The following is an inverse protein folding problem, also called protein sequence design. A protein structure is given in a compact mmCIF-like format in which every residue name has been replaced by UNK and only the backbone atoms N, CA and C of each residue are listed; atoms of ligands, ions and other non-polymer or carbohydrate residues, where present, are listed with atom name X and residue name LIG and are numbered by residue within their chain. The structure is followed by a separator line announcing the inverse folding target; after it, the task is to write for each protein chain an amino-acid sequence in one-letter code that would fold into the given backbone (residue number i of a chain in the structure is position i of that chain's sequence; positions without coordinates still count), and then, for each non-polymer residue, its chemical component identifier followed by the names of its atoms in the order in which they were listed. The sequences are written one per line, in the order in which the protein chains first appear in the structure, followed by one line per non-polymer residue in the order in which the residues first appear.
data_IF_954717921115
#
_entry.id   IF_954717921115
#
_cell.length_a   1.000
_cell.length_b   1.000
_cell.length_c   1.000
_cell.angle_alpha   90.00
_cell.angle_beta   90.00
_cell.angle_gamma   90.00
#
_symmetry.space_group_name_H-M   'P 1'
#
loop_
_entity.id
_entity.type
_entity.pdbx_description
1 polymer ?
#
# COMPACT_ATOMS: atom_id res chain seq x y z
N UNK A 1 -3.32 -23.11 22.55
CA UNK A 1 -3.47 -22.05 21.07
C UNK A 1 -4.00 -20.82 21.42
N UNK A 2 -4.12 -20.24 22.36
CA UNK A 2 -4.47 -18.68 22.72
C UNK A 2 -3.93 -17.69 22.50
N UNK A 3 -2.77 -17.70 22.47
CA UNK A 3 -1.56 -16.74 22.27
C UNK A 3 -0.96 -15.93 21.23
N UNK A 4 -1.51 -16.19 20.05
CA UNK A 4 -1.40 -15.19 18.61
C UNK A 4 -2.76 -14.99 18.05
N UNK A 5 -3.99 -15.15 18.58
CA UNK A 5 -5.17 -15.23 18.11
C UNK A 5 -5.62 -13.40 19.07
N UNK A 6 -4.57 -13.27 20.22
CA UNK A 6 -4.64 -12.13 20.82
C UNK A 6 -3.58 -10.57 20.34
N UNK A 7 -2.21 -11.21 19.72
CA UNK A 7 -1.59 -10.29 18.46
C UNK A 7 -2.01 -10.02 17.44
N UNK A 8 -2.75 -10.21 16.60
CA UNK A 8 -3.32 -10.31 15.72
C UNK A 8 -4.46 -8.91 15.81
N UNK A 9 -5.28 -8.58 16.36
CA UNK A 9 -6.11 -8.29 16.72
C UNK A 9 -6.43 -6.44 16.82
N UNK A 10 -5.00 -6.28 16.71
CA UNK A 10 -4.98 -4.53 16.45
C UNK A 10 -3.88 -4.47 15.38
N UNK A 11 -3.88 -5.61 14.16
CA UNK A 11 -3.05 -5.35 13.37
C UNK A 11 -3.45 -4.05 12.43
N UNK A 12 -1.73 -3.31 12.43
CA UNK A 12 -2.22 -2.54 11.06
C UNK A 12 -1.54 -2.46 10.15
N UNK A 13 -2.33 -2.01 8.89
CA UNK A 13 -1.87 -2.20 7.41
C UNK A 13 -1.61 -0.73 7.05
N UNK A 14 -0.98 -0.56 6.25
CA UNK A 14 -1.01 0.26 5.33
C UNK A 14 -1.75 0.16 4.03
N UNK A 15 -2.56 1.23 4.09
CA UNK A 15 -3.27 0.91 2.55
C UNK A 15 -3.34 2.24 1.79
N UNK A 16 -2.94 2.20 0.25
CA UNK A 16 -3.54 3.43 -0.32
C UNK A 16 -3.88 2.64 -1.97
N UNK A 17 -4.46 3.78 -2.93
CA UNK A 17 -5.05 3.12 -4.12
C UNK A 17 -4.19 3.58 -5.08
N UNK A 18 -4.08 3.46 -6.31
CA UNK A 18 -4.18 4.36 -7.66
C UNK A 18 -5.09 4.17 -8.69
N UNK A 19 -5.63 5.30 -9.44
CA UNK A 19 -6.71 5.25 -10.26
C UNK A 19 -6.20 5.45 -11.71
N UNK A 20 -7.08 5.05 -12.25
CA UNK A 20 -7.19 5.36 -13.87
C UNK A 20 -7.31 7.06 -14.22
N UNK A 21 -6.44 7.53 -14.92
CA UNK A 21 -6.74 8.89 -15.43
C UNK A 21 -8.11 9.07 -16.46
N UNK A 22 -9.01 9.85 -15.97
CA UNK A 22 -10.12 9.34 -16.71
C UNK A 22 -10.17 9.54 -18.20
N UNK A 23 -11.09 9.25 -18.71
CA UNK A 23 -10.76 9.54 -20.62
C UNK A 23 -11.83 10.62 -21.39
N UNK A 24 -12.40 11.19 -19.97
CA UNK A 24 -13.39 12.29 -20.35
C UNK A 24 -13.46 13.56 -19.01
N UNK A 25 -13.75 14.55 -19.53
CA UNK A 25 -13.65 15.56 -18.10
C UNK A 25 -15.01 14.62 -17.32
N UNK A 26 -14.48 15.19 -15.77
CA UNK A 26 -15.83 13.87 -14.89
C UNK A 26 -15.78 12.69 -15.53
N UNK A 27 -15.28 12.28 -16.10
CA UNK A 27 -14.99 10.35 -16.32
C UNK A 27 -14.75 9.95 -14.57
N UNK A 28 -15.40 8.85 -14.95
CA UNK A 28 -14.94 7.71 -13.50
C UNK A 28 -13.62 7.35 -13.42
N UNK A 29 -13.19 7.77 -12.44
CA UNK A 29 -11.48 7.86 -12.20
C UNK A 29 -11.73 5.87 -11.51
N UNK A 30 -12.02 4.91 -12.38
CA UNK A 30 -11.78 3.43 -11.84
C UNK A 30 -10.13 3.27 -10.89
N UNK A 31 -10.59 2.89 -9.74
CA UNK A 31 -9.52 2.01 -9.19
C UNK A 31 -8.69 1.26 -10.01
N UNK A 32 -7.52 1.38 -10.49
CA UNK A 32 -6.53 0.06 -11.08
C UNK A 32 -5.79 -0.50 -10.37
N UNK A 33 -4.91 0.04 -8.81
CA UNK A 33 -4.44 -0.98 -8.50
C UNK A 33 -4.57 -0.32 -6.60
N UNK A 34 -5.03 -1.58 -5.55
CA UNK A 34 -4.72 -1.70 -4.30
C UNK A 34 -3.13 -2.11 -3.65
N UNK A 35 -2.76 -1.07 -2.84
CA UNK A 35 -1.51 -1.59 -2.24
C UNK A 35 -1.30 -1.93 -0.85
N UNK A 36 -1.20 -3.07 0.09
CA UNK A 36 -1.20 -3.38 0.76
C UNK A 36 0.34 -3.79 1.74
N UNK A 37 0.70 -2.92 2.68
CA UNK A 37 1.68 -3.39 3.78
C UNK A 37 1.18 -3.76 4.84
N UNK A 38 2.07 -5.08 4.86
CA UNK A 38 2.51 -5.34 6.39
C UNK A 38 3.92 -5.37 6.75
N UNK A 39 4.29 -4.69 8.24
CA UNK A 39 5.83 -4.58 8.23
C UNK A 39 6.53 -4.06 7.31
N UNK A 40 7.66 -5.15 6.83
CA UNK A 40 8.26 -4.46 5.04
C UNK A 40 8.20 -5.25 4.25
N UNK A 41 7.09 -5.80 4.16
CA UNK A 41 6.11 -6.27 2.71
C UNK A 41 4.92 -5.52 2.12
N UNK A 42 5.13 -5.46 1.32
CA UNK A 42 4.24 -4.35 0.23
C UNK A 42 2.98 -5.75 -1.06
N UNK A 43 2.21 -6.08 -0.87
CA UNK A 43 1.27 -6.45 -1.98
C UNK A 43 0.90 -5.02 -2.94
N UNK A 44 1.32 -5.47 -4.22
CA UNK A 44 0.18 -4.58 -4.94
C UNK A 44 -0.84 -5.58 -5.59
N UNK A 45 -1.72 -5.71 -5.95
CA UNK A 45 -2.65 -5.97 -6.45
C UNK A 45 -3.92 -5.14 -7.87
N UNK A 46 -3.15 -5.91 -9.12
CA UNK A 46 -3.84 -4.73 -9.94
C UNK A 46 -5.50 -5.11 -10.11
N UNK A 47 -5.90 -4.61 -9.50
CA UNK A 47 -7.63 -5.07 -9.39
C UNK A 47 -8.47 -4.72 -11.19
N UNK A 48 -8.24 -3.78 -11.73
CA UNK A 48 -8.19 -3.48 -13.24
C UNK A 48 -7.79 -4.28 -14.04
N UNK A 49 -7.16 -5.59 -13.92
CA UNK A 49 -6.66 -6.65 -14.55
C UNK A 49 -7.49 -8.11 -14.08
N UNK A 50 -7.69 -7.72 -12.86
CA UNK A 50 -8.28 -9.09 -12.58
C UNK A 50 -9.62 -9.25 -12.77
N UNK A 51 -9.69 -11.06 -13.58
CA UNK A 51 -10.99 -11.58 -14.19
C UNK A 51 -11.52 -12.09 -12.39
N UNK A 52 -11.32 -12.12 -11.48
CA UNK A 52 -11.97 -12.47 -10.19
C UNK A 52 -11.28 -11.62 -8.86
N UNK A 53 -11.27 -11.32 -7.94
CA UNK A 53 -11.06 -10.76 -6.83
C UNK A 53 -11.12 -12.15 -5.35
N UNK A 54 -9.50 -12.82 -5.18
CA UNK A 54 -9.45 -14.06 -4.25
C UNK A 54 -10.44 -13.82 -3.48
N UNK A 55 -10.85 -14.61 -2.91
CA UNK A 55 -12.02 -14.30 -1.35
C UNK A 55 -11.20 -14.07 -0.74
N UNK A 56 -9.99 -14.77 -0.42
CA UNK A 56 -8.61 -14.17 0.97
C UNK A 56 -8.34 -12.85 0.93
N UNK A 57 -8.53 -11.89 -0.60
CA UNK A 57 -7.91 -10.59 -0.16
C UNK A 57 -9.81 -9.59 0.64
N UNK A 58 -11.01 -10.42 -0.13
CA UNK A 58 -12.04 -9.76 0.46
C UNK A 58 -12.33 -10.21 1.74
N UNK A 59 -12.04 -11.46 2.72
CA UNK A 59 -11.95 -11.41 3.69
C UNK A 59 -10.59 -10.77 4.42
N UNK A 60 -9.79 -10.66 4.05
CA UNK A 60 -8.59 -9.62 4.77
C UNK A 60 -9.39 -8.49 4.95
N UNK A 61 -9.85 -7.52 3.81
CA UNK A 61 -10.25 -6.30 3.83
C UNK A 61 -11.10 -6.02 4.78
N UNK A 62 -12.26 -7.15 4.63
CA UNK A 62 -13.28 -7.45 5.40
C UNK A 62 -13.24 -7.31 6.64
N UNK A 63 -12.09 -7.40 7.66
CA UNK A 63 -11.85 -8.00 8.55
C UNK A 63 -11.37 -7.05 9.37
N UNK A 64 -12.75 -7.04 10.57
CA UNK A 64 -12.93 -5.33 11.61
C UNK A 64 -11.67 -5.52 12.54
N UNK A 65 -10.87 -6.63 12.78
CA UNK A 65 -9.72 -6.80 13.66
C UNK A 65 -8.65 -6.17 12.98
N UNK A 66 -8.44 -6.46 11.55
CA UNK A 66 -7.61 -5.03 11.23
C UNK A 66 -7.47 -3.54 11.08
N UNK A 67 -6.70 -3.09 11.31
CA UNK A 67 -6.92 -1.50 11.07
C UNK A 67 -5.76 -1.36 9.76
N UNK A 68 -6.77 -0.78 8.48
CA UNK A 68 -6.50 -0.04 6.99
C UNK A 68 -5.75 1.42 7.40
N UNK A 69 -4.41 1.54 6.99
CA UNK A 69 -4.11 3.26 7.87
C UNK A 69 -3.41 3.20 6.36
N UNK A 70 -4.40 4.79 6.07
CA UNK A 70 -3.20 5.71 4.51
C UNK A 70 -4.06 6.99 4.81
N UNK A 71 -3.68 7.71 3.66
CA UNK A 71 -4.41 9.40 3.44
C UNK A 71 -5.37 9.41 2.69
N UNK A 72 -6.64 9.97 3.02
CA UNK A 72 -7.41 9.83 2.20
C UNK A 72 -8.47 8.67 2.49
N UNK A 73 -7.67 7.33 3.04
CA UNK A 73 -8.20 5.95 3.12
C UNK A 73 -9.66 5.90 3.03
N UNK A 74 -10.25 6.53 3.31
CA UNK A 74 -12.04 6.65 4.09
C UNK A 74 -12.66 6.72 1.88
N UNK A 75 -12.43 7.60 1.67
CA UNK A 75 -11.96 7.98 0.16
C UNK A 75 -11.77 6.45 -0.78
N UNK A 76 -10.73 6.10 -0.64
CA UNK A 76 -10.06 5.03 -1.31
C UNK A 76 -10.70 3.29 -0.94
N UNK A 77 -11.14 3.43 0.47
CA UNK A 77 -12.50 1.78 1.08
C UNK A 77 -13.55 2.19 -0.19
N UNK A 78 -14.69 3.80 0.12
CA UNK A 78 -15.63 4.02 -0.97
C UNK A 78 -15.46 3.83 -2.42
N UNK A 79 -14.47 4.39 -3.07
CA UNK A 79 -13.92 3.87 -4.37
C UNK A 79 -13.90 2.25 -4.26
N UNK A 80 -13.20 1.44 -3.32
CA UNK A 80 -12.93 -0.02 -3.82
C UNK A 80 -14.11 -0.44 -3.41
N UNK A 81 -15.32 -0.12 -2.63
CA UNK A 81 -17.18 -0.61 -2.48
C UNK A 81 -17.29 -0.13 -3.62
N UNK A 82 -17.06 1.16 -4.33
CA UNK A 82 -18.28 1.48 -5.66
C UNK A 82 -17.60 0.82 -7.14
N UNK A 83 -16.33 0.66 -6.93
CA UNK A 83 -16.13 -0.18 -8.29
C UNK A 83 -15.87 -1.77 -8.10
N UNK A 84 -15.92 -2.22 -6.79
CA UNK A 84 -15.36 -3.69 -6.88
C UNK A 84 -16.55 -4.18 -5.94
N UNK A 85 -17.11 -3.84 -5.02
CA UNK A 85 -17.85 -4.10 -3.94
C UNK A 85 -17.17 -4.47 -2.77
N UNK A 86 -15.88 -4.51 -2.32
CA UNK A 86 -14.65 -4.58 -1.67
C UNK A 86 -14.89 -3.56 -0.41
N UNK A 87 -15.46 -4.59 0.61
CA UNK A 87 -15.43 -3.55 1.96
C UNK A 87 -14.05 -4.09 2.65
N UNK A 88 -13.82 -2.12 2.81
CA UNK A 88 -12.42 -1.94 4.03
C UNK A 88 -13.38 -2.05 5.48
N UNK A 89 -13.22 -2.69 6.41
CA UNK A 89 -13.93 -2.87 7.58
C UNK A 89 -13.91 -1.46 8.63
N UNK A 90 -12.26 -1.37 8.65
CA UNK A 90 -12.07 -0.31 9.73
C UNK A 90 -10.68 0.59 8.78
N UNK A 91 -10.81 1.22 8.03
CA UNK A 91 -10.52 2.58 7.60
C UNK A 91 -10.05 3.65 8.47
N UNK A 92 -8.90 3.92 8.74
CA UNK A 92 -7.97 5.18 9.88
C UNK A 92 -7.48 5.64 9.17
N UNK A 93 -7.74 7.25 9.00
CA UNK A 93 -6.84 8.21 7.96
C UNK A 93 -6.06 8.80 9.33
N UNK A 94 -4.55 9.00 8.89
CA UNK A 94 -3.99 9.44 9.44
C UNK A 94 -3.76 10.75 9.78
N UNK A 95 -4.34 11.55 8.65
CA UNK A 95 -4.46 13.12 9.33
C UNK A 95 -5.63 13.28 9.92
N UNK A 96 -6.48 12.86 10.50
CA UNK A 96 -7.63 12.93 11.01
C UNK A 96 -7.30 12.25 12.45
N UNK A 97 -6.38 10.82 12.78
CA UNK A 97 -6.19 10.77 13.77
C UNK A 97 -4.70 11.31 13.99
N UNK A 98 -3.87 12.06 13.53
CA UNK A 98 -3.00 13.00 13.98
C UNK A 98 -3.62 14.24 14.72
N UNK A 99 -4.66 14.56 13.77
CA UNK A 99 -5.16 16.05 14.25
C UNK A 99 -6.09 15.81 15.97
N UNK A 100 -6.86 14.50 16.01
CA UNK A 100 -7.16 14.23 16.98
C UNK A 100 -6.16 14.35 18.22
N UNK A 101 -5.27 12.99 17.78
CA UNK A 101 -4.00 13.09 19.20
C UNK A 101 -2.87 14.20 19.46
N UNK A 102 -3.08 15.40 18.36
CA UNK A 102 -2.00 16.22 18.94
C UNK A 102 -3.11 17.55 18.93
N UNK A 103 -4.34 17.38 18.93
CA UNK A 103 -5.22 18.95 19.39
C UNK A 103 -5.28 19.81 18.06
N UNK A 104 -4.45 19.53 16.98
CA UNK A 104 -4.32 20.56 16.08
C UNK A 104 -5.05 20.00 15.13
N UNK A 105 -6.12 20.80 14.14
CA UNK A 105 -6.84 20.84 13.15
C UNK A 105 -6.40 20.85 11.55
N UNK A 106 -4.62 21.66 11.93
CA UNK A 106 -3.95 21.93 11.01
C UNK A 106 -3.52 20.57 9.95
N UNK A 107 -2.88 19.62 10.76
CA UNK A 107 -2.84 17.51 10.51
C UNK A 107 -3.91 17.77 9.20
N UNK A 108 -5.29 17.86 9.26
CA UNK A 108 -6.21 17.90 8.31
C UNK A 108 -6.01 18.14 6.82
N UNK A 109 -5.70 19.24 6.65
CA UNK A 109 -4.88 19.76 5.58
C UNK A 109 -4.07 19.20 5.10
N UNK A 110 -2.60 18.34 5.59
CA UNK A 110 -1.59 18.09 5.14
C UNK A 110 -1.75 16.86 4.37
N UNK A 111 -1.08 16.88 3.10
CA UNK A 111 -0.74 15.90 2.24
C UNK A 111 0.30 14.72 2.90
N UNK A 112 0.46 13.38 2.53
CA UNK A 112 0.79 12.17 3.21
C UNK A 112 2.69 12.88 3.22
N UNK A 113 2.85 13.33 2.19
CA UNK A 113 4.41 14.05 2.17
C UNK A 113 4.53 14.75 3.21
N UNK A 114 3.81 16.14 3.53
CA UNK A 114 3.85 16.36 4.91
C UNK A 114 3.85 15.76 5.96
N UNK A 115 2.76 14.89 6.57
CA UNK A 115 2.80 14.34 7.64
C UNK A 115 3.81 13.61 8.07
N UNK A 116 4.48 13.02 6.84
CA UNK A 116 5.37 11.76 6.71
C UNK A 116 7.12 13.14 7.47
N UNK A 117 7.13 14.33 7.06
CA UNK A 117 7.98 14.96 7.54
C UNK A 117 7.92 15.52 8.87
N UNK A 118 6.60 16.01 9.10
CA UNK A 118 6.38 16.26 10.54
C UNK A 118 6.33 15.39 11.78
N UNK A 119 5.77 13.93 11.99
CA UNK A 119 5.55 13.25 12.44
C UNK A 119 6.89 11.76 12.33
N UNK A 120 7.44 11.60 11.35
CA UNK A 120 8.79 10.51 10.96
C UNK A 120 10.28 11.34 10.87
N UNK A 121 9.79 12.53 10.49
CA UNK A 121 11.08 13.49 9.96
C UNK A 121 11.55 13.05 8.84
N UNK A 122 11.03 12.29 8.06
CA UNK A 122 11.56 12.28 6.72
C UNK A 122 11.36 12.80 5.86
N UNK A 123 11.52 12.80 4.56
CA UNK A 123 11.48 13.31 3.26
C UNK A 123 10.84 12.14 2.26
N UNK A 124 9.86 12.11 1.86
CA UNK A 124 9.62 11.24 0.82
C UNK A 124 9.34 11.74 -0.85
N UNK A 125 10.16 11.24 -2.36
CA UNK A 125 9.29 11.84 -3.30
C UNK A 125 8.16 11.50 -3.83
N UNK A 126 7.58 12.34 -4.30
CA UNK A 126 6.50 12.13 -4.76
C UNK A 126 6.43 13.01 -6.43
N UNK A 127 6.83 12.45 -7.54
CA UNK A 127 7.29 13.12 -8.89
C UNK A 127 5.89 12.92 -9.38
N UNK A 128 5.51 14.04 -9.91
CA UNK A 128 4.17 14.48 -10.22
C UNK A 128 4.19 13.04 -11.95
N UNK A 129 5.58 13.02 -12.52
CA UNK A 129 5.18 12.23 -13.25
C UNK A 129 4.32 10.51 -13.32
N UNK A 130 4.69 10.31 -12.18
CA UNK A 130 4.61 9.05 -11.11
C UNK A 130 3.44 8.79 -10.56
N UNK A 131 2.79 10.00 -10.25
CA UNK A 131 1.35 10.21 -9.50
C UNK A 131 0.56 10.30 -10.18
N UNK A 132 0.44 10.86 -11.75
CA UNK A 132 0.17 11.16 -12.66
C UNK A 132 0.13 10.31 -13.70
N UNK A 133 0.93 8.67 -13.46
CA UNK A 133 0.99 7.89 -14.82
C UNK A 133 -0.07 6.71 -15.23
N UNK A 134 -0.20 6.30 -16.32
CA UNK A 134 -0.98 4.82 -16.81
C UNK A 134 -1.08 3.92 -15.46
N UNK A 135 -1.55 3.97 -14.66
CA UNK A 135 -1.94 2.51 -13.10
C UNK A 135 -3.04 1.49 -14.23
N UNK A 136 -3.22 1.70 -15.04
CA UNK A 136 -3.82 0.18 -15.74
C UNK A 136 -3.42 -0.04 -16.72
N UNK A 137 -1.57 0.37 -17.08
CA UNK A 137 -0.93 -0.96 -17.54
C UNK A 137 -0.88 -1.93 -17.26
N UNK A 138 -0.82 -2.88 -18.23
CA UNK A 138 -0.25 -4.62 -17.80
C UNK A 138 0.32 -4.86 -16.79
N UNK A 139 1.65 -4.17 -17.00
CA UNK A 139 2.94 -4.10 -16.50
C UNK A 139 3.71 -2.94 -15.72
N UNK A 140 3.18 -2.53 -14.42
CA UNK A 140 3.68 -1.68 -13.99
C UNK A 140 5.48 -1.32 -13.76
N UNK A 141 6.21 -0.17 -14.17
CA UNK A 141 7.14 0.35 -14.06
C UNK A 141 7.57 0.15 -12.24
N UNK A 142 9.15 -0.38 -12.50
CA UNK A 142 9.76 -0.17 -11.47
C UNK A 142 9.30 0.89 -10.37
N UNK A 143 9.37 2.29 -10.76
CA UNK A 143 9.14 3.73 -10.50
C UNK A 143 7.48 3.05 -9.96
N UNK A 144 6.69 2.72 -10.71
CA UNK A 144 5.07 3.05 -10.00
C UNK A 144 5.33 1.69 -9.18
N UNK A 145 5.82 0.60 -9.10
CA UNK A 145 5.84 -0.44 -7.83
C UNK A 145 6.36 0.36 -6.38
N UNK A 146 7.53 1.13 -6.60
CA UNK A 146 8.06 1.82 -5.73
C UNK A 146 7.80 2.70 -5.00
N UNK A 147 6.89 3.55 -5.73
CA UNK A 147 6.36 4.68 -5.42
C UNK A 147 5.04 4.36 -4.84
N UNK A 148 4.44 3.35 -5.47
CA UNK A 148 3.27 2.24 -4.43
C UNK A 148 3.08 1.69 -3.11
N UNK A 149 4.50 1.07 -3.88
CA UNK A 149 5.29 -0.11 -1.57
C UNK A 149 5.31 1.55 -1.07
N UNK A 150 6.02 2.93 -1.30
CA UNK A 150 6.60 3.83 -0.30
C UNK A 150 5.39 4.09 0.25
N UNK A 151 4.19 4.76 -0.37
CA UNK A 151 2.96 5.09 0.45
C UNK A 151 2.38 4.36 0.89
N UNK A 152 1.81 2.74 0.91
CA UNK A 152 1.25 1.87 1.75
C UNK A 152 2.32 1.79 2.79
N UNK A 153 3.70 1.77 2.60
CA UNK A 153 4.78 1.47 3.83
C UNK A 153 5.10 3.03 4.76
N UNK A 154 4.74 4.10 4.63
CA UNK A 154 4.60 5.27 5.18
C UNK A 154 3.24 5.64 5.99
N UNK A 155 2.52 5.18 4.81
CA UNK A 155 0.80 5.22 5.91
C UNK A 155 1.30 3.90 7.09
N UNK A 156 1.25 3.06 7.04
CA UNK A 156 2.11 1.86 8.14
C UNK A 156 2.30 2.35 9.35
N UNK A 157 3.83 3.15 8.87
CA UNK A 157 4.49 3.52 9.90
C UNK A 157 3.78 5.08 10.58
N UNK A 158 3.53 5.94 10.01
CA UNK A 158 2.61 7.04 10.57
C UNK A 158 1.46 6.15 11.37
N UNK A 159 0.51 5.17 11.28
CA UNK A 159 0.20 4.74 11.81
C UNK A 159 0.40 3.68 13.03
N UNK A 160 1.72 3.39 13.04
CA UNK A 160 2.48 3.34 13.86
C UNK A 160 2.81 4.31 15.11
N UNK A 161 3.79 5.33 14.43
CA UNK A 161 3.70 6.35 15.26
C UNK A 161 2.63 7.11 15.98
N UNK A 162 1.59 6.95 15.57
CA UNK A 162 0.50 7.74 16.03
C UNK A 162 -0.89 7.07 16.95
N UNK A 163 -0.13 5.26 16.93
CA UNK A 163 -0.39 4.52 17.63
C UNK A 163 0.32 4.24 19.87
N UNK A 164 1.46 4.74 19.34
CA UNK A 164 2.16 5.31 20.47
C UNK A 164 1.17 5.75 21.42
N UNK A 165 1.22 5.53 22.87
CA UNK A 165 0.73 6.64 24.24
C UNK A 165 1.46 7.95 23.53
N UNK A 166 0.84 9.18 24.23
CA UNK A 166 1.93 10.56 24.32
C UNK A 166 2.62 10.57 25.55
N UNK A 167 3.49 10.58 25.43
CA UNK A 167 3.96 10.92 26.65
C UNK A 167 4.31 12.75 26.92
N UNK A 168 3.44 12.77 28.32
CA UNK A 168 3.40 13.85 28.86
C UNK A 168 4.30 14.81 29.01
N UNK A 169 5.74 14.39 28.51
CA UNK A 169 6.87 15.13 28.25
C UNK A 169 6.90 15.93 26.94
N UNK A 170 6.18 15.61 25.84
CA UNK A 170 6.12 16.79 24.97
C UNK A 170 5.48 17.76 25.47
N UNK A 171 5.90 19.10 26.65
CA UNK A 171 5.71 20.08 26.83
C UNK A 171 5.48 20.67 25.66
N UNK A 172 3.89 21.90 25.47
CA UNK A 172 3.14 22.08 24.39
C UNK A 172 4.52 23.12 23.30
N UNK A 173 4.86 22.12 22.59
CA UNK A 173 5.47 22.99 21.53
C UNK A 173 4.09 23.81 20.85
N UNK A 174 4.97 25.27 21.28
CA UNK A 174 3.77 26.53 20.94
C UNK A 174 4.85 26.41 19.19
N UNK A 175 4.57 25.43 18.46
CA UNK A 175 5.41 25.92 17.45
C UNK A 175 4.62 27.01 16.83
N UNK A 176 5.52 28.17 16.94
CA UNK A 176 5.35 29.12 15.77
C UNK A 176 5.31 28.64 14.27
N UNK A 177 4.22 28.85 13.83
CA UNK A 177 4.14 28.10 12.78
C UNK A 177 4.76 29.21 11.57
N UNK A 178 5.72 29.08 11.29
CA UNK A 178 6.34 30.45 10.63
C UNK A 178 6.27 29.26 9.11
N UNK A 179 5.60 30.73 8.05
CA UNK A 179 5.17 30.03 6.78
C UNK A 179 6.36 29.75 6.05
N UNK A 180 6.73 28.52 5.50
CA UNK A 180 7.65 28.07 4.74
C UNK A 180 7.89 29.12 3.36
N UNK A 181 8.29 30.38 3.32
CA UNK A 181 8.91 31.18 2.49
C UNK A 181 10.31 30.58 2.33
N UNK A 182 10.55 30.26 0.83
CA UNK A 182 11.74 30.13 0.53
C UNK A 182 12.44 28.90 0.67
N UNK A 183 12.01 27.90 0.01
CA UNK A 183 12.59 26.73 -0.65
C UNK A 183 12.39 26.48 -2.46
N UNK A 184 12.68 28.09 -2.91
CA UNK A 184 13.43 27.63 -4.37
C UNK A 184 14.26 27.64 -4.15
N UNK A 185 15.66 26.85 -4.55
CA UNK A 185 16.71 26.61 -4.73
C UNK A 185 17.38 26.14 -3.57
N UNK A 186 16.82 25.02 -3.07
CA UNK A 186 17.91 24.27 -2.53
C UNK A 186 18.11 22.32 -2.78
N UNK A 187 19.18 22.04 -3.41
CA UNK A 187 19.15 21.14 -4.02
C UNK A 187 18.98 19.93 -3.52
N UNK A 188 18.09 19.30 -4.09
CA UNK A 188 16.55 17.96 -3.48
C UNK A 188 18.41 16.81 -3.69
N UNK A 189 18.96 16.68 -4.04
CA UNK A 189 19.93 16.03 -4.45
C UNK A 189 21.15 15.71 -2.94
N UNK A 190 20.95 17.03 -1.88
CA UNK A 190 21.75 16.74 -0.64
C UNK A 190 20.55 15.95 0.14
N UNK A 191 19.56 16.51 0.42
CA UNK A 191 18.40 15.64 1.43
C UNK A 191 18.30 14.31 0.63
N UNK A 192 18.07 13.91 0.07
CA UNK A 192 18.14 12.91 -0.32
C UNK A 192 19.40 11.96 -0.38
N UNK A 193 20.32 12.37 -0.03
CA UNK A 193 21.69 11.75 -0.12
C UNK A 193 21.62 10.92 1.55
N UNK A 194 21.23 11.96 2.40
CA UNK A 194 20.90 11.48 4.03
C UNK A 194 19.70 11.12 4.61
N UNK A 195 18.71 10.69 3.90
CA UNK A 195 17.45 9.60 3.60
C UNK A 195 17.62 8.25 3.29
N UNK A 196 18.70 8.21 2.31
CA UNK A 196 18.82 7.17 1.38
C UNK A 196 19.31 5.94 2.13
N UNK A 197 20.18 6.39 3.20
CA UNK A 197 21.03 5.12 4.17
C UNK A 197 19.98 4.06 4.74
N UNK A 198 18.95 4.37 5.32
CA UNK A 198 17.56 3.98 5.40
C UNK A 198 16.86 3.53 4.89
N UNK A 199 16.57 3.92 3.49
CA UNK A 199 15.70 3.41 2.03
C UNK A 199 16.46 2.18 1.60
N UNK A 200 17.68 2.28 1.65
CA UNK A 200 18.68 1.07 1.34
C UNK A 200 18.08 -0.34 1.35
N UNK A 201 16.85 -0.58 2.20
CA UNK A 201 16.40 -1.93 2.96
C UNK A 201 15.05 -2.11 1.88
N UNK A 202 14.64 -1.33 1.13
CA UNK A 202 13.43 -1.20 -0.18
C UNK A 202 13.91 -1.45 -1.21
N UNK A 203 15.16 -0.87 -1.53
CA UNK A 203 16.42 -1.29 -2.83
C UNK A 203 16.68 -2.95 -2.42
N UNK A 204 16.72 -3.73 -1.57
CA UNK A 204 16.67 -4.86 -0.78
C UNK A 204 15.60 -5.92 -1.48
N UNK A 205 14.65 -5.40 -1.50
CA UNK A 205 13.05 -6.07 -2.02
C UNK A 205 13.74 -6.69 -3.15
N UNK A 206 13.55 -8.02 -3.10
CA UNK A 206 13.96 -9.18 -4.00
C UNK A 206 12.17 -8.99 -5.13
N UNK A 207 12.73 -8.57 -6.24
CA UNK A 207 11.38 -8.51 -7.21
C UNK A 207 10.47 -9.70 -6.82
N UNK A 208 8.86 -10.08 -7.00
CA UNK A 208 8.39 -10.77 -6.79
C UNK A 208 8.77 -11.47 -8.44
N UNK A 209 8.68 -12.84 -8.06
CA UNK A 209 8.74 -13.88 -8.85
C UNK A 209 7.52 -12.95 -10.11
N UNK A 210 7.99 -12.51 -11.71
CA UNK A 210 7.18 -12.41 -12.71
C UNK A 210 6.99 -14.18 -13.14
N UNK A 211 5.63 -14.11 -13.03
CA UNK A 211 5.12 -15.58 -13.92
C UNK A 211 5.05 -14.93 -15.24
N UNK A 212 6.12 -15.70 -15.94
CA UNK A 212 5.96 -15.65 -17.41
C UNK A 212 5.07 -15.82 -18.02
N UNK A 213 4.75 -15.31 -19.45
CA UNK A 213 4.00 -15.89 -20.33
C UNK A 213 4.74 -15.90 -21.10
N UNK A 214 5.00 -17.26 -21.35
CA UNK A 214 5.67 -18.23 -22.84
C UNK A 214 4.78 -18.32 -23.96
N UNK A 215 5.25 -17.53 -24.90
CA UNK A 215 4.94 -17.68 -26.06
C UNK A 215 5.13 -19.10 -26.58
N UNK A 216 4.07 -19.76 -27.11
CA UNK A 216 4.10 -21.22 -27.73
C UNK A 216 4.04 -20.87 -29.74
N UNK A 217 5.40 -21.00 -30.00
CA UNK A 217 4.96 -20.92 -31.77
C UNK A 217 4.40 -22.18 -32.09
N UNK A 218 3.52 -22.13 -33.10
CA UNK A 218 3.21 -23.30 -33.97
C UNK A 218 4.20 -24.57 -34.22
N UNK A 219 3.93 -25.61 -33.98
CA UNK A 219 3.64 -26.33 -35.31
C UNK A 219 3.11 -28.47 -35.17
N UNK A 220 2.84 -28.90 -35.54
CA UNK A 220 1.93 -30.05 -35.98
C UNK A 220 1.96 -31.42 -35.14
N UNK A 221 0.88 -32.18 -34.99
CA UNK A 221 0.89 -33.28 -35.14
C UNK A 221 0.57 -34.51 -33.95
N UNK A 222 -0.69 -34.93 -33.90
CA UNK A 222 -0.59 -36.39 -33.41
C UNK A 222 -0.80 -36.68 -32.11
N UNK A 223 -2.23 -37.62 -31.42
CA UNK A 223 -2.21 -38.29 -30.36
C UNK A 223 -1.02 -38.88 -29.69
N UNK A 224 -1.23 -38.96 -28.21
CA UNK A 224 -1.33 -39.87 -27.64
C UNK A 224 -1.87 -40.22 -26.03
N UNK A 225 -2.48 -40.08 -25.28
CA UNK A 225 -2.97 -40.57 -24.18
C UNK A 225 -1.80 -40.18 -22.46
N UNK A 226 -2.68 -39.69 -21.57
CA UNK A 226 -2.71 -40.38 -20.38
C UNK A 226 -1.10 -40.32 -19.64
N UNK A 227 -0.39 -39.41 -19.29
CA UNK A 227 0.77 -39.60 -18.14
C UNK A 227 1.76 -38.00 -17.95
N UNK A 228 0.30 -37.06 -17.56
CA UNK A 228 1.08 -35.85 -16.99
C UNK A 228 0.21 -34.85 -16.28
N UNK A 229 -0.48 -35.32 -15.69
CA UNK A 229 -1.73 -34.53 -14.84
C UNK A 229 -1.40 -34.20 -13.40
N UNK A 230 -0.55 -34.44 -12.87
CA UNK A 230 -0.01 -34.87 -11.55
C UNK A 230 1.23 -33.85 -11.17
N UNK A 231 1.85 -33.27 -11.83
CA UNK A 231 3.30 -32.35 -11.59
C UNK A 231 3.30 -31.29 -11.56
N UNK A 232 1.87 -30.67 -12.06
CA UNK A 232 2.07 -28.98 -12.32
C UNK A 232 0.96 -28.54 -11.19
N UNK A 233 0.19 -29.24 -10.14
CA UNK A 233 -0.70 -28.86 -8.89
C UNK A 233 0.37 -28.77 -7.87
N UNK A 234 1.46 -28.65 -7.82
CA UNK A 234 2.54 -29.03 -6.88
C UNK A 234 3.22 -27.87 -6.32
N UNK A 235 2.94 -26.81 -6.61
CA UNK A 235 3.65 -25.65 -6.68
C UNK A 235 3.11 -24.35 -6.04
N UNK A 236 1.90 -24.49 -6.49
CA UNK A 236 1.08 -23.09 -6.55
C UNK A 236 0.01 -23.44 -5.01
N UNK A 237 -0.05 -24.69 -4.48
CA UNK A 237 -0.27 -25.22 -3.72
C UNK A 237 0.34 -24.66 -2.05
N UNK A 238 1.50 -24.31 -2.39
CA UNK A 238 2.38 -24.37 -1.10
C UNK A 238 2.58 -23.14 -0.36
N UNK A 239 1.75 -21.80 -1.54
CA UNK A 239 1.80 -20.05 -0.80
C UNK A 239 0.56 -20.16 -0.27
N UNK A 240 -0.67 -21.15 -0.83
CA UNK A 240 -1.66 -21.15 -0.21
C UNK A 240 -2.21 -21.69 1.11
N UNK A 241 -0.92 -22.57 1.42
CA UNK A 241 -0.99 -23.92 2.76
C UNK A 241 -0.18 -23.17 3.65
N UNK A 242 0.84 -21.74 3.66
CA UNK A 242 0.51 -21.32 4.63
C UNK A 242 0.21 -20.03 5.26
N UNK A 243 -0.85 -19.88 4.24
CA UNK A 243 -1.67 -18.97 4.56
C UNK A 243 -2.82 -19.44 5.40
N UNK A 244 -3.17 -20.43 4.99
CA UNK A 244 -4.68 -21.54 5.33
C UNK A 244 -4.09 -22.41 6.69
N UNK A 245 -2.70 -22.42 6.64
CA UNK A 245 -1.97 -23.51 8.20
C UNK A 245 -2.02 -22.10 9.17
N UNK A 246 -1.77 -20.86 8.65
CA UNK A 246 -1.90 -19.52 9.63
C UNK A 246 -3.81 -19.41 10.23
N UNK A 247 -4.84 -19.86 9.36
CA UNK A 247 -6.05 -19.60 9.87
C UNK A 247 -7.20 -20.63 9.84
N UNK A 248 -5.94 -21.83 9.81
CA UNK A 248 -6.97 -23.07 10.48
C UNK A 248 -7.04 -23.41 11.61
N UNK A 249 -7.42 -22.75 12.91
CA UNK A 249 -8.01 -23.05 14.24
C UNK A 249 -8.23 -22.05 15.55
#
# INVERSE_FOLDING_TARGET
MHIHKRKLSKLLIGLDTEWCLPTEPNGHQQVAIIQLCVGKRCLIFQLYHADDIPQSLIQFLGNYKFRFIGKGVWNDADKLYEDYGLVVAHPKDVSYWAAKKYHDRYYRKMGLKGLVLDLLGKVIPKPREITMSEWNTKELTIEQIEYACLDAFVSLELGICLSKPTHENMSAKTIVYQPAYEYEQLDEELILGQSFAECKDLRRMKPAKKFGSQKSSKRSHTTKKRASKRKEKSKQVELIDEMDAYYSF
#
